data_IF_230794421003
#
_entry.id   IF_230794421003
#
_cell.length_a   1.000
_cell.length_b   1.000
_cell.length_c   1.000
_cell.angle_alpha   90.00
_cell.angle_beta   90.00
_cell.angle_gamma   90.00
#
_symmetry.space_group_name_H-M   'P 1'
#
loop_
_entity.id
_entity.type
_entity.pdbx_description
1 polymer ?
#
# COMPACT_ATOMS: atom_id res chain seq x y z
N UNK A 1 -36.94 2.75 -8.55
CA UNK A 1 -35.51 3.25 -8.72
C UNK A 1 -34.34 2.73 -7.99
N UNK A 2 -34.51 2.30 -6.59
CA UNK A 2 -32.98 1.60 -6.09
C UNK A 2 -32.81 0.20 -6.64
N UNK A 3 -33.80 -0.84 -6.79
CA UNK A 3 -33.16 -1.81 -7.72
C UNK A 3 -32.30 -1.23 -9.05
N UNK A 4 -32.58 -0.75 -9.73
CA UNK A 4 -31.76 -0.14 -10.97
C UNK A 4 -30.82 0.73 -10.64
N UNK A 5 -30.28 1.53 -9.70
CA UNK A 5 -29.36 1.94 -8.82
C UNK A 5 -28.35 1.13 -8.38
N UNK A 6 -29.20 -0.91 -8.04
CA UNK A 6 -27.96 -1.13 -7.48
C UNK A 6 -27.32 -2.27 -8.91
N UNK A 7 -28.47 -2.24 -9.67
CA UNK A 7 -27.74 -2.64 -10.97
C UNK A 7 -27.09 -2.29 -11.38
N UNK A 8 -26.59 -1.13 -11.62
CA UNK A 8 -25.83 -0.15 -12.50
C UNK A 8 -24.65 0.11 -11.70
N UNK A 9 -25.15 0.07 -10.21
CA UNK A 9 -23.39 -0.11 -9.27
C UNK A 9 -22.77 -1.31 -9.44
N UNK A 10 -23.28 -2.58 -9.56
CA UNK A 10 -22.87 -3.67 -9.20
C UNK A 10 -22.04 -4.56 -10.83
N UNK A 11 -22.32 -3.25 -12.03
CA UNK A 11 -22.05 -3.49 -13.28
C UNK A 11 -20.84 -2.31 -13.12
N UNK A 12 -20.50 -1.14 -12.70
CA UNK A 12 -19.59 -0.36 -12.49
C UNK A 12 -18.19 -0.94 -11.23
N UNK A 13 -18.58 -1.78 -10.41
CA UNK A 13 -17.52 -2.68 -9.44
C UNK A 13 -17.29 -3.85 -10.29
N UNK A 14 -17.88 -4.32 -11.57
CA UNK A 14 -17.63 -5.34 -12.10
C UNK A 14 -16.71 -4.94 -13.53
N UNK A 15 -16.78 -3.63 -14.03
CA UNK A 15 -16.22 -3.10 -14.73
C UNK A 15 -14.65 -2.69 -14.62
N UNK A 16 -14.61 -1.80 -13.28
CA UNK A 16 -13.59 -1.83 -12.12
C UNK A 16 -12.22 -3.02 -12.22
N UNK A 17 -13.17 -3.86 -11.66
CA UNK A 17 -12.43 -5.10 -11.30
C UNK A 17 -11.76 -6.11 -13.30
N UNK A 18 -12.78 -5.91 -13.67
CA UNK A 18 -12.05 -6.12 -15.65
C UNK A 18 -11.09 -5.26 -15.39
N UNK A 19 -10.95 -4.32 -15.53
CA UNK A 19 -10.26 -3.23 -15.85
C UNK A 19 -8.51 -2.99 -15.20
N UNK A 20 -8.77 -3.61 -14.04
CA UNK A 20 -7.79 -4.23 -12.88
C UNK A 20 -6.98 -5.63 -13.06
N UNK A 21 -7.88 -6.37 -13.48
CA UNK A 21 -7.37 -7.72 -13.77
C UNK A 21 -6.87 -7.13 -15.78
N UNK A 22 -7.11 -6.86 -16.50
CA UNK A 22 -6.85 -6.54 -17.67
C UNK A 22 -5.40 -5.56 -17.77
N UNK A 23 -4.91 -5.11 -16.81
CA UNK A 23 -3.73 -4.90 -15.62
C UNK A 23 -3.17 -5.60 -15.95
N UNK A 24 -3.22 -6.64 -14.96
CA UNK A 24 -2.10 -7.69 -14.79
C UNK A 24 -2.34 -7.97 -13.13
N UNK A 25 -3.63 -7.47 -12.51
CA UNK A 25 -3.54 -7.00 -10.70
C UNK A 25 -4.53 -8.29 -10.80
N UNK A 26 -4.13 -9.47 -9.51
CA UNK A 26 -4.34 -10.58 -9.09
C UNK A 26 -5.63 -10.18 -8.32
N UNK A 27 -6.87 -10.35 -8.56
CA UNK A 27 -8.53 -10.00 -7.58
C UNK A 27 -8.73 -10.76 -6.73
N UNK A 28 -8.17 -11.59 -5.95
CA UNK A 28 -9.22 -11.97 -4.89
C UNK A 28 -11.01 -11.64 -5.29
N UNK A 29 -11.95 -13.08 -4.35
CA UNK A 29 -13.38 -12.80 -3.94
C UNK A 29 -13.82 -11.49 -3.60
N UNK A 30 -14.90 -11.11 -4.24
CA UNK A 30 -15.69 -9.93 -3.57
C UNK A 30 -14.83 -8.92 -3.39
N UNK A 31 -13.80 -8.52 -4.02
CA UNK A 31 -12.98 -7.09 -3.90
C UNK A 31 -13.55 -5.95 -4.57
N UNK A 32 -13.55 -5.04 -3.75
CA UNK A 32 -14.62 -3.85 -4.23
C UNK A 32 -12.99 -2.57 -4.27
N UNK A 33 -13.57 -1.98 -5.58
CA UNK A 33 -12.82 -0.93 -5.87
C UNK A 33 -13.28 -0.01 -6.41
N UNK A 34 -13.30 1.71 -5.36
CA UNK A 34 -13.78 2.73 -6.05
C UNK A 34 -13.29 3.50 -7.32
N UNK A 35 -13.72 4.63 -7.05
CA UNK A 35 -13.25 5.51 -8.46
C UNK A 35 -11.72 5.84 -8.20
N UNK A 36 -11.38 5.33 -9.95
CA UNK A 36 -9.96 6.40 -10.02
C UNK A 36 -8.65 5.66 -9.13
N UNK A 37 -9.09 4.64 -8.44
CA UNK A 37 -7.73 3.52 -8.31
C UNK A 37 -7.16 3.24 -9.57
N UNK A 38 -5.31 3.62 -8.56
CA UNK A 38 -4.34 3.50 -9.93
C UNK A 38 -3.90 2.70 -9.49
N UNK A 39 -3.52 1.40 -10.53
CA UNK A 39 -2.77 0.47 -10.73
C UNK A 39 -1.10 0.50 -11.21
N UNK A 40 -0.33 0.42 -10.86
CA UNK A 40 0.99 0.81 -11.73
C UNK A 40 1.64 -1.00 -11.26
N UNK A 41 2.10 -1.66 -12.63
CA UNK A 41 2.85 -2.76 -12.11
C UNK A 41 4.55 -2.51 -13.08
N UNK A 42 4.92 -1.49 -13.41
CA UNK A 42 5.97 -1.05 -13.87
C UNK A 42 6.10 -1.00 -15.49
N UNK A 43 7.20 -1.12 -15.91
CA UNK A 43 7.08 -1.13 -18.03
C UNK A 43 7.33 -0.20 -18.27
N UNK A 44 6.72 0.92 -17.67
CA UNK A 44 6.15 2.53 -18.44
C UNK A 44 7.29 3.87 -17.89
N UNK A 45 8.37 3.75 -17.34
CA UNK A 45 9.09 4.88 -16.91
C UNK A 45 10.15 4.91 -17.80
N UNK A 46 9.98 5.53 -18.78
CA UNK A 46 11.18 5.60 -20.21
C UNK A 46 12.10 6.21 -19.70
N UNK A 47 12.24 6.83 -18.46
CA UNK A 47 13.57 7.31 -17.36
C UNK A 47 13.77 6.50 -16.26
N UNK A 48 13.65 5.62 -16.03
CA UNK A 48 14.24 4.60 -14.92
C UNK A 48 15.51 4.29 -15.19
N UNK A 49 16.64 4.86 -14.64
CA UNK A 49 18.00 4.73 -15.14
C UNK A 49 18.43 2.70 -14.99
N UNK A 50 16.77 1.86 -14.86
CA UNK A 50 17.24 0.51 -15.29
C UNK A 50 16.09 0.05 -15.51
N UNK A 51 15.59 0.13 -16.70
CA UNK A 51 14.06 -1.33 -17.00
C UNK A 51 14.80 -2.56 -16.80
N UNK A 52 14.85 -2.90 -15.39
CA UNK A 52 14.76 -4.59 -15.68
C UNK A 52 14.28 -5.38 -16.21
N UNK A 53 12.98 -4.77 -17.06
CA UNK A 53 12.33 -5.82 -18.12
C UNK A 53 11.77 -6.45 -16.93
N UNK A 54 11.51 -6.76 -15.77
CA UNK A 54 10.77 -7.41 -15.07
C UNK A 54 9.45 -6.41 -14.84
N UNK A 55 8.34 -7.33 -14.54
CA UNK A 55 7.03 -6.60 -14.52
C UNK A 55 6.37 -7.09 -12.82
N UNK A 56 6.26 -6.05 -12.12
CA UNK A 56 6.16 -5.98 -10.74
C UNK A 56 4.61 -6.73 -10.34
N UNK A 57 4.36 -7.11 -9.38
CA UNK A 57 3.08 -8.03 -9.27
C UNK A 57 2.23 -7.39 -8.02
N UNK A 58 0.93 -7.22 -8.47
CA UNK A 58 -0.31 -6.55 -7.14
C UNK A 58 -0.70 -8.18 -7.16
N UNK A 59 -1.17 -8.44 -5.61
CA UNK A 59 -2.15 -9.10 -5.65
C UNK A 59 -2.80 -8.45 -4.44
N UNK A 60 -4.68 -8.47 -4.58
CA UNK A 60 -5.37 -8.45 -2.98
C UNK A 60 -6.12 -9.32 -2.98
N UNK A 61 -6.56 -9.69 -2.10
CA UNK A 61 -6.91 -10.42 -1.15
C UNK A 61 -8.56 -10.70 -1.16
N UNK A 62 -8.73 -11.84 -0.66
CA UNK A 62 -10.38 -12.10 -0.87
C UNK A 62 -10.98 -10.66 -0.09
N UNK A 63 -12.45 -9.97 -0.30
CA UNK A 63 -13.10 -9.07 0.38
C UNK A 63 -12.46 -7.70 0.62
N UNK A 64 -10.93 -7.71 -0.20
CA UNK A 64 -10.35 -6.58 -0.13
C UNK A 64 -11.33 -5.42 -0.55
N UNK A 65 -11.38 -4.14 0.16
CA UNK A 65 -12.24 -3.02 -0.47
C UNK A 65 -10.90 -2.18 -0.09
N UNK A 66 -10.95 -1.62 -1.38
CA UNK A 66 -9.75 -0.32 -1.83
C UNK A 66 -10.83 1.37 -2.34
N UNK A 67 -10.91 1.98 -1.73
CA UNK A 67 -11.54 3.42 -1.85
C UNK A 67 -11.04 4.45 -2.48
N UNK A 68 -12.00 5.39 -3.50
CA UNK A 68 -11.34 6.12 -4.28
C UNK A 68 -9.91 6.78 -4.25
N UNK A 69 -8.63 6.79 -5.57
CA UNK A 69 -8.15 7.13 -5.34
C UNK A 69 -7.14 7.01 -4.62
N UNK A 70 -7.11 5.44 -4.78
CA UNK A 70 -5.80 5.22 -4.27
C UNK A 70 -4.94 4.29 -5.17
N UNK A 71 -3.68 4.85 -4.70
CA UNK A 71 -2.46 4.53 -5.50
C UNK A 71 -1.78 3.51 -4.85
N UNK A 72 -1.73 2.01 -6.02
CA UNK A 72 -0.74 1.31 -5.70
C UNK A 72 0.31 0.75 -6.64
N UNK A 73 1.47 0.86 -6.21
CA UNK A 73 2.27 1.40 -7.57
C UNK A 73 3.49 -0.04 -7.35
N UNK A 74 3.47 -0.85 -7.46
CA UNK A 74 4.60 -2.11 -7.59
C UNK A 74 5.16 -1.85 -8.28
N UNK A 75 5.96 -0.78 -9.24
CA UNK A 75 6.74 -0.98 -9.96
C UNK A 75 7.52 -2.48 -10.51
N UNK A 76 8.63 -2.41 -10.58
CA UNK A 76 9.00 -4.49 -10.29
C UNK A 76 8.96 -4.56 -9.64
N UNK A 77 8.30 -4.42 -8.20
CA UNK A 77 8.36 -5.10 -6.58
C UNK A 77 7.05 -6.04 -6.55
N UNK A 78 6.60 -5.39 -5.75
CA UNK A 78 5.18 -6.37 -5.33
C UNK A 78 4.73 -5.58 -4.22
N UNK A 79 3.15 -5.57 -4.02
CA UNK A 79 2.13 -5.26 -3.38
C UNK A 79 1.48 -6.80 -3.28
N UNK A 80 1.27 -6.99 -1.86
CA UNK A 80 0.02 -8.23 -1.55
C UNK A 80 -0.68 -7.71 -0.20
N UNK A 81 -1.91 -8.04 -0.13
CA UNK A 81 -2.25 -7.41 0.93
C UNK A 81 -3.48 -9.17 1.10
N UNK A 82 -3.43 -9.23 2.29
CA UNK A 82 -4.52 -10.39 2.94
C UNK A 82 -5.84 -10.22 2.67
N UNK A 83 -6.74 -11.48 3.38
CA UNK A 83 -8.23 -10.91 3.40
C UNK A 83 -8.96 -9.68 4.00
N UNK A 84 -10.01 -9.50 3.51
CA UNK A 84 -10.54 -8.12 4.51
C UNK A 84 -9.57 -6.98 4.70
N UNK A 85 -8.73 -6.22 4.06
CA UNK A 85 -8.34 -5.58 4.15
C UNK A 85 -8.96 -4.20 3.23
N UNK A 86 -8.72 -3.21 4.74
CA UNK A 86 -9.77 -1.81 3.75
C UNK A 86 -7.96 -0.69 3.48
N UNK A 87 -8.27 -0.55 2.41
CA UNK A 87 -7.38 1.29 1.67
C UNK A 87 -8.30 1.86 1.72
N UNK A 88 -8.17 2.90 2.67
CA UNK A 88 -8.91 4.16 2.57
C UNK A 88 -8.96 5.16 1.11
N UNK A 89 -9.53 6.30 1.05
CA UNK A 89 -9.12 7.13 0.22
C UNK A 89 -7.69 7.66 -0.29
N UNK A 90 -7.51 7.70 -0.83
CA UNK A 90 -6.32 8.38 -1.50
C UNK A 90 -5.53 7.73 -0.39
N UNK A 91 -5.25 6.57 -0.30
CA UNK A 91 -3.89 5.52 0.39
C UNK A 91 -2.93 5.38 -0.84
N UNK A 92 -1.67 5.70 -0.34
CA UNK A 92 -0.76 5.35 -1.87
C UNK A 92 0.42 4.24 -0.98
N UNK A 93 0.83 3.49 -1.67
CA UNK A 93 1.42 1.92 -1.36
C UNK A 93 2.06 2.64 -2.63
N UNK A 94 3.73 2.31 -2.22
CA UNK A 94 4.74 2.11 -3.42
C UNK A 94 5.93 0.68 -2.64
N UNK A 95 5.24 -0.18 -4.15
CA UNK A 95 5.86 -1.52 -3.54
C UNK A 95 7.13 -2.02 -4.63
N UNK A 96 8.24 -1.07 -4.70
CA UNK A 96 9.52 -1.34 -5.47
C UNK A 96 9.99 -2.47 -4.40
N UNK A 97 10.34 -2.17 -3.76
CA UNK A 97 10.68 -3.00 -2.84
C UNK A 97 10.02 -4.69 -1.66
N UNK A 98 8.64 -4.33 -2.16
CA UNK A 98 7.81 -5.26 -1.55
C UNK A 98 7.11 -4.50 -0.44
N UNK A 99 5.60 -4.93 -0.99
CA UNK A 99 4.92 -4.28 0.38
C UNK A 99 3.56 -5.22 0.75
N UNK A 100 3.81 -6.16 2.15
CA UNK A 100 3.04 -7.75 2.57
C UNK A 100 2.15 -6.62 3.68
N UNK A 101 0.59 -6.38 3.56
CA UNK A 101 -0.55 -6.08 4.66
C UNK A 101 -1.24 -7.37 4.89
N UNK A 102 -1.34 -7.93 6.44
CA UNK A 102 -1.96 -8.95 7.04
C UNK A 102 -3.40 -8.38 6.97
N UNK A 103 -4.37 -9.87 6.97
CA UNK A 103 -5.36 -10.11 7.17
C UNK A 103 -6.22 -9.05 7.59
N UNK A 104 -7.37 -8.43 7.51
CA UNK A 104 -8.16 -8.05 8.76
C UNK A 104 -7.70 -6.00 8.95
N UNK A 105 -6.94 -5.94 8.08
CA UNK A 105 -5.70 -4.46 8.30
C UNK A 105 -6.63 -3.09 8.10
N UNK A 106 -6.58 -2.47 8.83
CA UNK A 106 -7.47 -0.81 7.89
C UNK A 106 -6.24 0.07 7.81
N UNK A 107 -6.14 0.57 6.42
CA UNK A 107 -5.66 1.85 6.46
C UNK A 107 -6.34 2.67 6.18
N UNK A 108 -6.29 3.75 7.13
CA UNK A 108 -7.00 5.26 6.40
C UNK A 108 -6.39 5.83 5.55
N UNK A 109 -7.50 6.76 4.94
CA UNK A 109 -7.09 7.80 4.06
C UNK A 109 -5.82 8.62 4.01
N UNK A 110 -5.36 8.78 2.82
CA UNK A 110 -3.83 9.50 2.95
C UNK A 110 -2.82 8.54 3.56
N UNK A 111 -2.69 7.49 4.35
CA UNK A 111 -1.75 7.28 4.62
C UNK A 111 -0.79 6.46 3.75
N UNK A 112 0.28 6.63 3.79
CA UNK A 112 1.27 6.43 2.89
C UNK A 112 2.34 4.81 3.18
N UNK A 113 2.40 4.23 2.29
CA UNK A 113 3.30 2.69 2.65
C UNK A 113 4.71 2.86 2.00
N UNK A 114 5.63 2.99 1.98
CA UNK A 114 7.38 2.78 1.35
C UNK A 114 7.25 1.38 1.44
N UNK A 115 8.58 1.00 0.64
CA UNK A 115 8.86 0.08 0.58
C UNK A 115 10.45 0.37 -0.24
N UNK A 116 11.02 1.54 -0.55
CA UNK A 116 12.25 1.89 -1.34
C UNK A 116 13.17 3.63 -0.36
N UNK A 117 13.87 3.42 -0.94
CA UNK A 117 14.57 4.71 -0.63
C UNK A 117 15.51 4.90 -1.72
N UNK A 118 15.77 6.42 -1.66
CA UNK A 118 16.61 6.96 -2.56
C UNK A 118 18.01 6.58 -1.58
N UNK A 119 19.25 6.26 -2.53
CA UNK A 119 20.77 6.87 -2.03
C UNK A 119 20.90 7.68 -2.12
N UNK A 120 21.48 8.17 -0.60
CA UNK A 120 22.06 9.55 -0.20
C UNK A 120 23.44 9.87 -0.60
N UNK A 121 24.02 9.81 -1.96
CA UNK A 121 25.68 10.24 -1.78
C UNK A 121 26.00 11.33 -1.47
N UNK A 122 27.12 11.53 -1.27
CA UNK A 122 28.47 12.45 -0.85
C UNK A 122 27.68 13.65 -2.15
N UNK A 123 28.03 14.89 -1.76
CA UNK A 123 27.36 16.23 -2.47
C UNK A 123 28.32 16.48 -3.87
N UNK A 124 28.94 15.88 -3.82
CA UNK A 124 29.41 15.57 -5.22
C UNK A 124 28.89 15.04 -6.31
N UNK A 125 27.81 14.02 -5.48
CA UNK A 125 26.99 13.44 -6.85
C UNK A 125 25.58 13.65 -6.91
N UNK A 126 25.01 13.40 -8.17
CA UNK A 126 23.02 13.72 -8.31
C UNK A 126 22.68 12.37 -7.55
N UNK A 127 21.69 12.94 -6.65
CA UNK A 127 20.60 12.06 -6.00
C UNK A 127 20.00 10.75 -7.07
N UNK A 128 19.74 12.05 -7.86
CA UNK A 128 18.61 11.30 -9.00
C UNK A 128 19.37 10.02 -9.87
N UNK A 129 20.85 10.35 -9.70
CA UNK A 129 21.40 9.20 -10.40
C UNK A 129 21.78 8.00 -10.09
N UNK A 130 21.57 8.08 -8.53
CA UNK A 130 21.64 6.63 -7.71
C UNK A 130 20.69 6.04 -7.85
N UNK A 131 21.34 4.37 -7.66
CA UNK A 131 20.32 2.89 -7.71
C UNK A 131 19.01 3.45 -6.13
N UNK A 132 17.86 3.14 -6.49
CA UNK A 132 16.58 3.23 -5.32
C UNK A 132 17.86 2.00 -4.34
N UNK A 133 17.16 2.68 -3.04
CA UNK A 133 17.45 1.37 -2.06
C UNK A 133 16.01 0.41 -1.48
N UNK A 134 16.01 -1.19 -2.04
CA UNK A 134 14.73 -1.74 -2.15
C UNK A 134 14.72 -2.47 -0.48
N UNK A 135 13.69 -1.70 -0.03
CA UNK A 135 13.61 -1.79 1.68
C UNK A 135 12.33 -2.70 1.82
N UNK A 136 11.81 -3.82 1.61
CA UNK A 136 10.73 -4.89 1.86
C UNK A 136 10.39 -4.01 3.08
N UNK A 137 8.77 -3.72 3.47
CA UNK A 137 8.03 -3.49 4.13
C UNK A 137 6.48 -4.61 4.49
N UNK A 138 6.23 -4.49 5.57
CA UNK A 138 5.44 -5.45 6.61
C UNK A 138 4.78 -5.21 7.27
N UNK A 139 3.16 -4.99 7.01
CA UNK A 139 2.27 -4.88 7.80
C UNK A 139 1.40 -6.05 8.44
N UNK A 140 1.63 -6.41 9.92
CA UNK A 140 1.27 -7.63 10.16
C UNK A 140 -0.43 -7.59 10.10
N UNK A 141 -1.38 -8.56 10.97
CA UNK A 141 -2.61 -8.63 10.50
C UNK A 141 -3.31 -7.99 11.76
N UNK A 142 -4.95 -7.56 11.43
CA UNK A 142 -5.79 -6.71 12.14
C UNK A 142 -4.66 -5.24 13.07
N UNK A 143 -4.22 -4.62 12.03
CA UNK A 143 -3.53 -3.38 12.24
C UNK A 143 -4.37 -2.31 11.65
N UNK A 144 -4.15 -0.92 12.52
CA UNK A 144 -4.93 -0.03 12.68
C UNK A 144 -3.83 1.23 11.78
N UNK A 145 -4.08 1.39 10.93
CA UNK A 145 -2.77 2.61 9.99
C UNK A 145 -3.81 4.10 9.96
N UNK A 146 -3.54 5.27 10.72
CA UNK A 146 -4.21 6.39 11.23
C UNK A 146 -4.07 6.82 9.84
N UNK A 147 -4.87 8.72 9.53
CA UNK A 147 -4.45 9.13 8.27
C UNK A 147 -3.77 9.60 8.52
N UNK A 148 -3.15 9.92 6.90
CA UNK A 148 -2.26 10.52 7.06
C UNK A 148 -0.53 10.33 7.82
N UNK A 149 -0.71 8.65 8.04
CA UNK A 149 0.55 8.21 8.95
C UNK A 149 1.38 7.42 7.79
N UNK A 150 3.04 8.14 8.08
CA UNK A 150 3.86 7.36 6.23
C UNK A 150 4.62 6.32 7.55
N UNK A 151 4.73 4.90 6.49
CA UNK A 151 5.55 3.87 7.29
C UNK A 151 6.49 4.48 5.75
N UNK A 152 7.79 4.08 6.76
CA UNK A 152 8.69 4.23 6.23
C UNK A 152 9.59 2.49 5.39
N UNK A 153 10.02 2.98 4.14
CA UNK A 153 10.56 0.98 3.84
C UNK A 153 11.65 0.74 4.81
N UNK A 154 11.48 -0.74 5.01
CA UNK A 154 11.82 -1.71 5.69
C UNK A 154 11.32 -1.96 6.99
N UNK A 155 10.47 -1.01 7.45
CA UNK A 155 9.49 -1.20 8.35
C UNK A 155 8.46 -2.50 8.97
N UNK A 156 8.48 -3.67 10.17
CA UNK A 156 7.68 -4.18 9.95
C UNK A 156 6.88 -4.14 11.28
N UNK A 157 5.57 -3.92 11.13
CA UNK A 157 4.71 -3.42 11.99
C UNK A 157 4.19 -4.91 12.22
N UNK A 158 4.19 -5.34 13.85
CA UNK A 158 3.07 -6.92 14.37
C UNK A 158 2.28 -6.74 13.92
N UNK A 159 1.48 -7.84 14.31
CA UNK A 159 -0.02 -7.92 14.23
C UNK A 159 -0.46 -7.10 15.54
N UNK A 160 -1.42 -6.40 15.05
CA UNK A 160 -3.01 -5.64 16.26
C UNK A 160 -2.17 -4.54 16.74
N UNK A 161 -1.40 -3.70 15.88
CA UNK A 161 -0.88 -2.71 15.92
C UNK A 161 -2.19 -1.80 15.74
N UNK A 162 -1.87 -0.66 16.58
CA UNK A 162 -2.60 0.50 16.40
C UNK A 162 -1.13 2.30 15.83
N UNK A 163 -1.46 2.39 14.88
CA UNK A 163 -0.73 3.62 13.94
C UNK A 163 -1.49 4.61 14.75
N UNK A 164 -1.15 5.83 15.10
CA UNK A 164 -2.07 7.37 15.29
C UNK A 164 -2.36 7.78 13.89
N UNK A 165 -2.88 8.71 13.80
CA UNK A 165 -2.77 9.89 12.74
C UNK A 165 -1.48 10.53 12.60
N UNK A 166 -1.16 10.83 11.51
CA UNK A 166 0.22 11.72 11.17
C UNK A 166 1.53 11.12 11.81
N UNK A 167 1.58 10.55 12.57
CA UNK A 167 2.74 9.58 12.26
C UNK A 167 3.25 8.90 11.22
N UNK A 168 5.05 9.01 11.87
CA UNK A 168 6.38 8.43 10.77
C UNK A 168 6.38 7.35 11.28
N UNK A 169 6.33 6.49 10.89
CA UNK A 169 7.18 5.30 11.55
C UNK A 169 7.99 4.43 10.92
N UNK A 170 9.48 5.16 11.53
CA UNK A 170 10.73 4.68 11.33
C UNK A 170 11.71 3.76 12.01
N UNK A 171 10.77 2.82 12.62
CA UNK A 171 11.58 1.45 13.21
C UNK A 171 10.68 0.63 13.33
N UNK A 172 10.48 -0.97 13.57
CA UNK A 172 9.64 -1.76 13.73
C UNK A 172 8.83 -1.64 15.14
N UNK A 173 8.06 -1.94 14.90
CA UNK A 173 6.93 -2.03 16.38
C UNK A 173 6.69 -3.65 16.64
N UNK A 174 6.72 -3.72 17.59
CA UNK A 174 6.37 -4.95 18.52
C UNK A 174 4.79 -4.77 18.00
N UNK A 175 3.89 -6.42 17.89
CA UNK A 175 2.84 -7.15 17.83
C UNK A 175 2.01 -6.62 19.34
N UNK A 176 0.54 -5.61 18.58
CA UNK A 176 -0.43 -4.95 20.12
C UNK A 176 0.48 -3.59 20.26
N UNK A 177 1.33 -2.86 19.82
CA UNK A 177 1.75 -1.79 20.12
C UNK A 177 0.91 -0.83 19.71
N UNK A 178 0.08 0.72 20.51
CA UNK A 178 -0.41 1.45 19.86
C UNK A 178 1.02 2.46 19.68
N UNK A 179 1.00 3.38 18.83
CA UNK A 179 2.40 4.37 18.80
C UNK A 179 1.46 5.53 17.91
N UNK A 180 2.48 5.99 18.04
CA UNK A 180 2.01 8.18 17.08
C UNK A 180 3.51 8.72 17.98
N UNK A 181 3.26 10.09 16.71
CA UNK A 181 4.31 10.70 16.55
C UNK A 181 5.33 10.82 15.57
N UNK A 182 6.09 12.02 15.06
CA UNK A 182 7.22 12.30 14.13
C UNK A 182 8.15 12.36 14.68
N UNK A 183 9.23 11.33 14.84
CA UNK A 183 9.44 9.97 14.38
C UNK A 183 8.15 9.39 15.69
N UNK A 184 7.34 7.80 15.37
CA UNK A 184 6.55 7.58 16.10
C UNK A 184 7.70 6.59 17.48
N UNK A 185 6.76 6.57 18.27
CA UNK A 185 7.16 5.79 19.41
C UNK A 185 5.58 4.95 19.75
N UNK A 186 6.32 3.62 20.37
CA UNK A 186 5.34 2.83 21.05
C UNK A 186 5.00 3.75 22.50
N UNK A 187 3.72 3.99 22.64
CA UNK A 187 3.15 4.59 23.87
C UNK A 187 2.55 3.52 25.29
N UNK A 188 2.03 2.90 24.32
CA UNK A 188 1.36 1.65 25.14
C UNK A 188 0.94 0.48 24.50
N UNK A 189 0.57 -0.88 25.09
CA UNK A 189 0.57 -2.28 24.45
C UNK A 189 -0.99 -1.58 24.19
N UNK A 190 -1.66 -2.92 23.63
CA UNK A 190 -3.01 -2.48 23.15
C UNK A 190 -4.10 -3.46 23.80
N UNK A 191 -3.79 -3.49 24.96
CA UNK A 191 -4.04 -4.90 26.01
C UNK A 191 -3.50 -5.96 26.41
#
# INVERSE_FOLDING_TARGET
>A
MIKLTNQLYKLFLAHRRWLARAKGVDLGQHVRLGPAVDFNLGGGFRNSIRPTGSRGRIRIGDQGWIEKGAVLWAFDGSIRTGTNVFLGPYVTIYGHGGVEIGDQTLVSMHATILSSNHAVPGREKVIRAQPDILLPTKIGRDVWIGANAVILGGVTSGDGCVIGAGSVVTKDLPAYSVAFGAPARVVRSRG
#
